data_IF_957776862705
#
_entry.id   IF_957776862705
#
_cell.length_a   1.000
_cell.length_b   1.000
_cell.length_c   1.000
_cell.angle_alpha   90.00
_cell.angle_beta   90.00
_cell.angle_gamma   90.00
#
_symmetry.space_group_name_H-M   'P 1'
#
loop_
_entity.id
_entity.type
_entity.pdbx_description
1 polymer ?
#
# COMPACT_ATOMS: atom_id res chain seq x y z
N UNK A 1 2.63 -6.36 14.17
CA UNK A 1 4.00 -5.41 13.67
C UNK A 1 3.00 -4.03 13.83
N UNK A 2 3.46 -3.19 14.05
CA UNK A 2 2.99 -1.21 13.59
C UNK A 2 3.61 -1.30 12.13
N UNK A 3 2.93 -1.48 11.73
CA UNK A 3 3.00 -1.04 10.28
C UNK A 3 3.61 0.78 10.08
N UNK A 4 3.95 1.62 9.15
CA UNK A 4 4.17 3.00 9.65
C UNK A 4 3.23 4.03 8.90
N UNK A 5 1.64 3.41 9.44
CA UNK A 5 1.26 4.62 8.86
C UNK A 5 1.22 6.06 9.52
N UNK A 6 0.63 7.01 8.94
CA UNK A 6 0.62 8.67 9.39
C UNK A 6 -0.16 8.36 10.72
N UNK A 7 0.45 8.69 11.41
CA UNK A 7 -0.34 9.25 12.74
C UNK A 7 -0.53 10.70 12.63
N UNK A 8 -2.03 10.99 12.35
CA UNK A 8 -3.08 12.13 12.60
C UNK A 8 -3.92 11.93 13.81
N UNK A 9 -3.64 12.95 14.48
CA UNK A 9 -5.01 12.41 15.72
C UNK A 9 -5.93 14.16 15.15
N UNK A 10 -6.89 13.50 14.71
CA UNK A 10 -7.89 14.08 14.17
C UNK A 10 -8.50 15.12 15.53
N UNK A 11 -8.77 16.25 15.53
CA UNK A 11 -9.20 17.14 16.58
C UNK A 11 -10.92 16.61 16.60
N UNK A 12 -11.34 15.93 17.25
CA UNK A 12 -12.44 15.58 17.55
C UNK A 12 -12.72 17.16 18.91
N UNK A 13 -13.09 18.04 18.60
CA UNK A 13 -13.86 19.19 19.08
C UNK A 13 -14.99 18.82 19.96
N UNK A 14 -14.95 19.16 21.53
CA UNK A 14 -16.36 18.45 22.10
C UNK A 14 -17.48 19.35 21.52
N UNK A 15 -18.29 19.12 20.50
CA UNK A 15 -19.12 19.56 19.85
C UNK A 15 -19.71 18.94 19.08
N UNK A 16 -20.78 18.66 18.09
CA UNK A 16 -21.50 18.03 17.33
C UNK A 16 -20.49 17.58 15.81
N UNK A 17 -20.83 16.76 15.20
CA UNK A 17 -20.03 16.06 14.17
C UNK A 17 -20.16 16.86 13.13
N UNK A 18 -19.58 18.13 12.73
CA UNK A 18 -19.61 19.35 12.02
C UNK A 18 -19.27 18.47 10.40
N UNK A 19 -20.16 18.55 9.14
CA UNK A 19 -19.95 17.99 7.98
C UNK A 19 -18.50 19.07 7.30
N UNK A 20 -17.72 18.38 6.88
CA UNK A 20 -16.81 19.46 5.39
C UNK A 20 -17.50 19.67 4.76
N UNK A 21 -17.35 21.46 4.47
CA UNK A 21 -17.62 22.12 3.28
C UNK A 21 -17.13 21.68 2.13
N UNK A 22 -17.30 21.90 0.94
CA UNK A 22 -17.12 21.55 -0.19
C UNK A 22 -15.87 21.97 -0.43
N UNK A 23 -15.12 23.22 -0.24
CA UNK A 23 -13.61 23.88 -0.10
C UNK A 23 -12.92 23.03 1.03
N UNK A 24 -13.64 22.81 2.30
CA UNK A 24 -12.68 22.35 3.23
C UNK A 24 -12.35 20.72 2.50
N UNK A 25 -12.86 19.92 2.20
CA UNK A 25 -12.88 18.87 1.23
C UNK A 25 -12.22 19.11 0.13
N UNK A 26 -12.15 19.65 -0.66
CA UNK A 26 -11.38 20.30 -2.03
C UNK A 26 -9.88 19.57 -1.69
N UNK A 27 -9.76 21.12 -0.65
CA UNK A 27 -8.27 21.32 0.06
C UNK A 27 -7.48 20.78 0.57
N UNK A 28 -8.19 19.68 1.64
CA UNK A 28 -7.67 18.43 2.25
C UNK A 28 -7.66 16.98 1.56
N UNK A 29 -8.41 16.90 0.53
CA UNK A 29 -7.81 16.04 -0.18
C UNK A 29 -7.11 16.02 -1.05
N UNK A 30 -7.07 17.11 -1.80
CA UNK A 30 -5.69 17.48 -2.32
C UNK A 30 -4.76 17.49 -2.16
N UNK A 31 -4.46 18.37 -0.67
CA UNK A 31 -3.11 17.86 0.77
C UNK A 31 -2.85 16.83 0.70
N UNK A 32 -3.98 15.90 0.65
CA UNK A 32 -3.28 14.81 0.98
C UNK A 32 -3.08 13.54 -0.24
N UNK A 33 -3.42 14.27 -1.42
CA UNK A 33 -2.91 13.33 -2.96
C UNK A 33 -1.31 13.31 -3.38
N UNK A 34 -1.25 15.09 -2.57
CA UNK A 34 0.24 15.25 -2.43
C UNK A 34 1.14 15.12 -1.26
N UNK A 35 0.45 14.95 -0.20
CA UNK A 35 1.61 14.31 0.57
C UNK A 35 1.97 12.77 0.41
N UNK A 36 0.63 11.80 -0.15
CA UNK A 36 0.66 10.65 -0.28
C UNK A 36 1.33 10.44 -1.89
N UNK A 37 1.68 11.65 -2.64
CA UNK A 37 2.77 11.45 -3.70
C UNK A 37 4.32 10.79 -3.11
N UNK A 38 4.57 11.59 -1.93
CA UNK A 38 6.23 11.17 -1.63
C UNK A 38 6.61 10.00 -1.24
N UNK A 39 5.61 8.52 -0.75
CA UNK A 39 5.73 7.58 -0.82
C UNK A 39 4.58 6.76 -1.22
N UNK A 40 3.94 6.64 -2.15
CA UNK A 40 2.89 5.98 -2.94
C UNK A 40 3.88 5.19 -4.11
N UNK A 41 4.66 6.42 -4.96
CA UNK A 41 6.23 6.07 -5.97
C UNK A 41 7.24 6.42 -5.43
N UNK A 42 8.30 5.64 -5.54
CA UNK A 42 9.38 5.59 -5.44
C UNK A 42 10.02 6.68 -5.09
N UNK A 43 11.11 6.95 -4.74
CA UNK A 43 12.37 8.25 -4.84
C UNK A 43 12.90 7.66 -6.48
N UNK A 44 13.21 6.58 -6.46
CA UNK A 44 13.68 6.07 -8.46
C UNK A 44 12.77 6.32 -9.50
N UNK A 45 11.10 5.61 -8.94
CA UNK A 45 10.46 6.72 -10.16
C UNK A 45 10.44 7.63 -10.31
N UNK A 46 10.29 8.86 -9.55
CA UNK A 46 10.38 10.53 -9.41
C UNK A 46 11.64 10.72 -10.32
N UNK A 47 13.08 10.38 -9.61
CA UNK A 47 14.20 10.79 -10.47
C UNK A 47 14.69 10.64 -11.64
N UNK A 48 13.86 9.31 -12.58
CA UNK A 48 14.12 9.01 -13.71
C UNK A 48 12.64 9.12 -14.50
N UNK A 49 12.08 9.88 -13.85
CA UNK A 49 11.00 10.88 -14.43
C UNK A 49 9.88 9.65 -15.73
N UNK A 50 9.27 8.84 -14.49
CA UNK A 50 8.79 7.74 -15.09
C UNK A 50 7.13 8.09 -15.80
N UNK A 51 6.96 9.15 -14.94
CA UNK A 51 5.49 9.97 -14.89
C UNK A 51 5.58 10.52 -16.30
N UNK A 52 6.55 10.94 -17.10
CA UNK A 52 6.44 11.68 -18.29
C UNK A 52 7.00 10.60 -18.80
N UNK A 53 8.03 9.58 -19.01
CA UNK A 53 8.25 8.94 -20.10
C UNK A 53 6.98 7.37 -20.29
N UNK A 54 6.79 7.10 -18.84
CA UNK A 54 5.65 5.91 -19.09
C UNK A 54 3.96 6.16 -19.42
N UNK A 55 4.05 7.27 -18.22
CA UNK A 55 2.34 7.84 -17.63
C UNK A 55 2.13 9.18 -19.25
N UNK A 56 3.12 9.82 -19.17
CA UNK A 56 2.93 10.73 -20.58
C UNK A 56 2.23 12.04 -20.14
N UNK A 57 2.97 12.55 -18.54
CA UNK A 57 2.32 13.61 -17.91
C UNK A 57 3.82 14.46 -18.37
N UNK A 58 3.16 15.79 -18.61
CA UNK A 58 3.86 16.93 -19.05
C UNK A 58 5.29 16.93 -18.65
N UNK A 59 4.98 17.13 -17.20
CA UNK A 59 5.77 17.51 -15.79
C UNK A 59 6.04 17.07 -14.54
N UNK A 60 6.51 17.10 -13.77
CA UNK A 60 6.05 16.78 -12.05
C UNK A 60 4.86 17.59 -11.38
N UNK A 61 4.73 18.53 -11.87
CA UNK A 61 3.32 19.29 -11.31
C UNK A 61 1.90 19.05 -12.29
N UNK A 62 2.22 18.67 -13.64
CA UNK A 62 1.31 18.48 -14.40
C UNK A 62 0.40 16.58 -14.15
N UNK A 63 1.89 16.04 -13.64
CA UNK A 63 1.60 14.56 -12.64
C UNK A 63 1.03 15.38 -11.09
N UNK A 64 1.25 15.49 -10.47
CA UNK A 64 0.46 15.94 -9.05
C UNK A 64 -1.06 16.77 -9.42
N UNK A 65 -1.48 17.11 -10.14
CA UNK A 65 -2.78 18.08 -10.14
C UNK A 65 -3.57 16.69 -11.20
N UNK A 66 -2.85 16.26 -12.52
CA UNK A 66 -3.69 15.80 -13.18
C UNK A 66 -3.62 13.78 -12.82
N UNK A 67 -2.62 13.53 -12.16
CA UNK A 67 -2.80 12.11 -11.43
C UNK A 67 -2.89 12.18 -9.84
N UNK A 68 -2.14 12.69 -9.41
CA UNK A 68 -1.79 12.96 -7.44
C UNK A 68 -3.42 13.45 -7.06
N UNK A 69 -3.98 14.87 -7.46
CA UNK A 69 -4.74 15.45 -6.72
C UNK A 69 -6.40 14.82 -7.44
N UNK A 70 -6.36 14.53 -8.55
CA UNK A 70 -7.28 13.74 -8.94
C UNK A 70 -7.99 12.67 -8.81
N UNK A 71 -6.73 11.83 -8.44
CA UNK A 71 -6.95 10.65 -7.71
C UNK A 71 -7.58 10.98 -5.94
N UNK A 72 -7.13 11.95 -5.29
CA UNK A 72 -7.89 11.65 -4.31
C UNK A 72 -8.81 12.84 -4.28
N UNK A 73 -9.34 13.49 -4.93
CA UNK A 73 -10.64 14.35 -4.88
C UNK A 73 -11.85 13.25 -5.78
N UNK A 74 -11.09 12.30 -6.18
CA UNK A 74 -12.37 11.25 -6.87
C UNK A 74 -12.59 10.60 -5.12
N UNK A 75 -12.24 10.92 -4.37
CA UNK A 75 -12.57 10.31 -2.77
C UNK A 75 -13.67 10.87 -1.81
N UNK A 76 -14.11 9.94 -1.19
CA UNK A 76 -14.71 10.73 0.36
C UNK A 76 -13.79 10.63 1.82
N UNK A 77 -14.01 11.84 1.63
CA UNK A 77 -12.78 11.82 3.35
C UNK A 77 -13.58 11.24 4.27
N UNK A 78 -14.31 10.99 4.81
CA UNK A 78 -14.60 10.58 5.96
C UNK A 78 -14.71 9.06 5.43
N UNK A 79 -14.72 8.41 4.25
CA UNK A 79 -14.12 6.96 4.10
C UNK A 79 -13.35 6.99 3.89
N UNK A 80 -12.36 7.95 3.94
CA UNK A 80 -10.53 7.79 3.62
C UNK A 80 -10.22 7.92 5.62
N UNK A 81 -11.04 8.25 6.10
CA UNK A 81 -10.72 8.67 7.66
C UNK A 81 -10.77 6.94 8.66
N UNK A 82 -12.40 6.35 8.27
CA UNK A 82 -12.73 4.87 8.10
C UNK A 82 -11.47 3.90 8.22
N UNK A 83 -10.87 4.34 6.37
CA UNK A 83 -10.06 3.29 6.10
C UNK A 83 -8.84 3.59 6.48
N UNK A 84 -8.49 4.82 6.81
CA UNK A 84 -7.16 4.94 7.44
C UNK A 84 -7.24 4.33 8.96
N UNK A 85 -8.20 4.61 9.78
CA UNK A 85 -8.78 3.97 11.24
C UNK A 85 -8.44 2.17 11.13
N UNK A 86 -8.68 1.63 10.31
CA UNK A 86 -8.71 0.35 10.17
C UNK A 86 -7.35 -0.04 9.44
N UNK A 87 -6.67 0.36 8.81
CA UNK A 87 -5.25 -0.11 8.18
C UNK A 87 -4.69 0.65 9.73
N UNK A 88 -4.39 1.40 10.27
CA UNK A 88 -3.48 1.62 11.62
C UNK A 88 -4.16 0.50 12.85
N UNK A 89 -5.27 0.32 13.11
CA UNK A 89 -5.73 -0.70 13.89
C UNK A 89 -5.52 -2.15 13.48
N UNK A 90 -4.59 -2.60 12.40
CA UNK A 90 -4.66 -3.99 11.19
C UNK A 90 -4.02 -4.71 12.31
N UNK A 91 -4.18 -5.73 13.08
CA UNK A 91 -3.47 -6.61 13.91
C UNK A 91 -3.90 -8.04 14.09
N UNK A 92 -3.55 -9.03 12.96
CA UNK A 92 -4.09 -10.10 12.64
C UNK A 92 -3.86 -11.35 13.73
N UNK A 93 -2.82 -10.83 14.92
CA UNK A 93 -2.41 -11.40 16.02
C UNK A 93 -3.57 -11.13 17.35
N UNK A 94 -4.63 -9.76 17.11
CA UNK A 94 -4.96 -9.26 18.04
C UNK A 94 -6.35 -9.97 18.10
N UNK A 95 -6.38 -11.76 18.19
CA UNK A 95 -7.46 -12.30 18.48
C UNK A 95 -6.89 -13.57 19.15
N UNK A 96 -7.83 -14.59 19.90
CA UNK A 96 -7.91 -15.67 20.23
C UNK A 96 -7.67 -16.35 18.85
N UNK A 97 -6.73 -18.06 18.85
CA UNK A 97 -5.73 -18.12 20.09
C UNK A 97 -4.33 -17.60 19.99
N UNK A 98 -4.05 -16.29 19.95
CA UNK A 98 -2.94 -15.88 19.54
C UNK A 98 -2.57 -14.46 20.40
N UNK A 99 -3.86 -13.57 20.98
CA UNK A 99 -3.87 -12.57 21.91
C UNK A 99 -2.24 -12.12 21.68
N UNK A 100 -1.99 -11.51 20.90
CA UNK A 100 -1.30 -10.17 20.08
C UNK A 100 0.22 -10.90 20.06
N UNK A 101 0.45 -12.53 19.93
CA UNK A 101 1.38 -12.89 19.58
C UNK A 101 1.23 -13.08 17.99
N UNK A 102 2.34 -12.48 17.46
CA UNK A 102 2.18 -12.35 16.20
C UNK A 102 3.20 -13.45 15.59
N UNK A 103 3.94 -14.01 16.00
CA UNK A 103 4.90 -15.46 14.82
C UNK A 103 3.67 -16.31 15.25
N UNK A 104 2.94 -16.50 16.50
CA UNK A 104 2.55 -17.53 16.75
C UNK A 104 0.72 -17.49 15.89
N UNK A 105 0.57 -16.34 15.29
CA UNK A 105 -0.40 -16.36 14.38
C UNK A 105 0.18 -16.01 12.99
N UNK A 106 1.47 -16.25 12.54
CA UNK A 106 2.02 -16.32 11.25
C UNK A 106 2.18 -18.04 10.83
N UNK A 107 2.94 -19.00 12.26
CA UNK A 107 2.77 -19.96 12.37
C UNK A 107 1.34 -20.73 12.37
N UNK A 108 0.48 -19.90 12.18
CA UNK A 108 -0.93 -20.49 12.15
C UNK A 108 -1.24 -20.68 11.23
N UNK A 109 -1.13 -20.37 10.36
CA UNK A 109 -1.34 -20.27 8.72
C UNK A 109 -0.91 -21.38 7.88
N UNK A 110 -1.98 -21.84 7.67
CA UNK A 110 -2.60 -23.51 6.86
C UNK A 110 -1.95 -23.40 4.87
N UNK A 111 -2.63 -22.01 4.91
CA UNK A 111 -2.88 -22.13 3.33
C UNK A 111 -1.07 -22.36 2.89
N UNK A 112 -0.87 -22.35 1.46
CA UNK A 112 0.23 -21.70 1.04
C UNK A 112 -0.03 -20.48 0.51
N UNK A 113 1.16 -19.55 0.40
CA UNK A 113 1.42 -17.80 0.76
C UNK A 113 2.34 -17.90 -0.33
N UNK A 114 1.98 -17.03 -1.14
CA UNK A 114 3.09 -16.37 -1.99
C UNK A 114 2.92 -14.79 -1.24
N UNK A 115 3.91 -14.18 -1.16
CA UNK A 115 4.22 -12.79 -0.56
C UNK A 115 4.96 -11.71 -1.28
N UNK A 116 4.06 -11.09 -1.93
CA UNK A 116 4.87 -9.96 -2.83
C UNK A 116 4.74 -8.59 -3.02
N UNK A 117 6.23 -8.32 -1.99
CA UNK A 117 5.87 -6.91 -1.70
C UNK A 117 6.66 -5.94 -2.52
N UNK A 118 6.48 -4.85 -3.01
CA UNK A 118 7.23 -4.23 -3.76
C UNK A 118 8.25 -4.46 -3.21
N UNK A 119 10.06 -4.18 -4.30
CA UNK A 119 11.37 -3.78 -3.65
C UNK A 119 11.79 -2.43 -3.48
N UNK A 120 11.19 -1.75 -4.02
CA UNK A 120 11.13 -0.32 -3.50
C UNK A 120 9.77 0.49 -2.69
N UNK A 121 9.24 0.20 -2.21
CA UNK A 121 7.72 0.45 -1.14
C UNK A 121 8.86 0.71 0.22
N UNK A 122 8.25 2.10 0.39
CA UNK A 122 8.62 3.30 1.51
C UNK A 122 8.18 2.64 2.89
N UNK A 123 6.82 1.95 2.53
CA UNK A 123 6.40 1.80 4.34
C UNK A 123 5.42 0.54 4.03
N UNK A 124 5.40 -0.32 2.88
CA UNK A 124 5.50 -2.15 3.18
C UNK A 124 6.70 -2.45 2.82
N UNK A 125 7.86 -2.54 3.59
CA UNK A 125 9.22 -2.88 2.42
C UNK A 125 9.43 -4.58 2.81
N UNK A 126 10.28 -4.87 1.85
CA UNK A 126 10.55 -6.36 1.72
C UNK A 126 10.97 -6.96 3.06
N UNK A 127 11.62 -6.33 3.89
CA UNK A 127 12.40 -6.96 5.36
C UNK A 127 11.23 -7.61 5.93
N UNK A 128 10.23 -6.98 6.09
CA UNK A 128 8.86 -6.91 7.17
C UNK A 128 8.09 -8.41 6.30
N UNK A 129 7.74 -8.06 5.17
CA UNK A 129 7.24 -9.49 4.92
C UNK A 129 8.04 -10.51 4.76
N UNK A 130 9.55 -10.65 4.93
CA UNK A 130 10.25 -11.85 4.91
C UNK A 130 10.26 -12.19 6.23
N UNK A 131 10.40 -11.29 7.50
CA UNK A 131 9.86 -11.85 9.02
C UNK A 131 8.70 -12.18 8.77
N UNK A 132 7.53 -11.68 8.02
CA UNK A 132 6.31 -12.54 8.26
C UNK A 132 6.52 -14.16 7.84
N UNK A 133 7.11 -14.01 6.58
CA UNK A 133 7.29 -15.53 5.75
C UNK A 133 8.01 -16.49 6.82
N UNK A 134 9.04 -15.57 7.48
CA UNK A 134 10.13 -16.39 8.29
C UNK A 134 9.44 -16.89 9.60
N UNK A 135 8.17 -16.44 9.84
CA UNK A 135 7.56 -17.17 11.47
C UNK A 135 6.17 -17.81 10.71
N UNK A 136 5.99 -17.44 9.67
CA UNK A 136 5.10 -19.07 9.24
C UNK A 136 5.83 -20.38 9.15
N UNK A 137 5.22 -21.65 9.17
CA UNK A 137 5.79 -22.78 9.24
C UNK A 137 6.46 -22.84 7.94
N UNK A 138 7.59 -24.29 8.51
CA UNK A 138 8.66 -24.41 7.14
C UNK A 138 7.91 -24.90 6.35
N UNK A 139 7.97 -24.29 5.18
CA UNK A 139 7.48 -24.21 3.23
C UNK A 139 5.93 -23.84 2.96
N UNK A 140 5.21 -23.05 4.19
CA UNK A 140 4.18 -22.42 3.87
C UNK A 140 4.18 -21.06 3.03
N UNK A 141 5.22 -20.66 3.17
CA UNK A 141 5.21 -19.26 2.77
C UNK A 141 6.31 -18.72 1.80
N UNK A 142 6.52 -17.90 1.09
CA UNK A 142 7.45 -17.77 0.00
C UNK A 142 7.48 -16.32 0.23
N UNK A 143 8.45 -15.25 0.27
CA UNK A 143 8.49 -13.86 -0.30
C UNK A 143 9.25 -13.88 -1.03
N UNK A 144 9.00 -13.01 -2.27
CA UNK A 144 9.03 -12.87 -3.83
C UNK A 144 9.01 -11.38 -3.93
N UNK A 145 9.96 -10.17 -3.80
CA UNK A 145 9.94 -8.91 -4.15
C UNK A 145 9.43 -8.97 -5.67
N UNK A 146 8.53 -7.71 -5.90
CA UNK A 146 8.25 -6.85 -7.43
C UNK A 146 9.64 -6.33 -7.79
N UNK A 147 10.12 -6.79 -8.60
CA UNK A 147 12.04 -6.06 -9.34
C UNK A 147 11.54 -4.84 -9.77
N UNK A 148 10.62 -4.11 -9.33
CA UNK A 148 10.25 -2.72 -9.91
C UNK A 148 10.68 -1.70 -8.93
N UNK A 149 10.56 -0.20 -9.80
CA UNK A 149 10.88 0.84 -8.93
C UNK A 149 9.72 1.93 -9.00
N UNK A 150 8.36 1.23 -9.03
CA UNK A 150 7.13 2.16 -8.88
C UNK A 150 6.85 2.14 -7.30
N UNK A 151 7.76 1.58 -6.74
CA UNK A 151 7.03 1.74 -5.23
C UNK A 151 5.92 0.56 -4.82
N UNK A 152 5.13 1.32 -3.95
CA UNK A 152 3.49 0.81 -3.41
C UNK A 152 2.98 0.40 -4.75
N UNK A 153 2.98 1.19 -5.72
CA UNK A 153 2.16 1.61 -7.30
C UNK A 153 2.43 0.04 -8.31
N UNK A 154 3.39 -0.72 -7.52
CA UNK A 154 3.78 -1.59 -8.62
C UNK A 154 2.71 -3.15 -8.46
N UNK A 155 2.44 -3.48 -7.45
CA UNK A 155 1.35 -3.82 -6.73
C UNK A 155 -0.30 -3.42 -7.40
N UNK A 156 -0.01 -2.10 -8.10
CA UNK A 156 -1.50 -1.27 -8.51
C UNK A 156 -1.97 -1.79 -9.74
N UNK A 157 -2.98 -0.89 -10.21
CA UNK A 157 -4.30 -1.53 -11.03
C UNK A 157 -3.76 -1.01 -12.85
N UNK A 158 -2.38 -1.64 -12.49
CA UNK A 158 -1.73 -1.94 -13.94
C UNK A 158 -1.49 -0.68 -14.72
N UNK A 159 -0.97 0.03 -14.20
CA UNK A 159 -0.33 0.92 -15.43
C UNK A 159 0.95 0.49 -15.84
N UNK A 160 1.59 -0.31 -15.27
CA UNK A 160 3.20 -0.73 -15.81
C UNK A 160 3.05 -2.64 -16.11
N UNK A 161 2.79 -2.50 -17.98
CA UNK A 161 2.35 -3.80 -18.17
C UNK A 161 3.25 -4.91 -17.83
N UNK A 162 5.25 -4.31 -17.83
CA UNK A 162 5.99 -4.98 -17.35
C UNK A 162 5.60 -5.59 -15.58
N UNK A 163 5.02 -5.15 -14.83
CA UNK A 163 4.57 -5.44 -13.68
C UNK A 163 3.45 -6.33 -13.53
N UNK A 164 2.42 -5.89 -14.60
CA UNK A 164 1.79 -6.64 -14.48
C UNK A 164 1.82 -8.16 -14.95
N UNK A 165 2.64 -8.47 -16.07
CA UNK A 165 2.94 -9.31 -16.55
C UNK A 165 3.82 -10.60 -15.61
N UNK A 166 4.86 -9.81 -14.84
CA UNK A 166 5.49 -10.64 -13.91
C UNK A 166 4.42 -11.12 -12.52
N UNK A 167 3.82 -10.63 -12.32
CA UNK A 167 2.85 -10.77 -11.80
C UNK A 167 1.85 -12.11 -11.94
N UNK A 168 0.99 -12.02 -13.14
CA UNK A 168 0.13 -12.84 -14.18
C UNK A 168 1.36 -14.22 -14.04
N UNK A 169 2.86 -13.75 -14.49
CA UNK A 169 3.28 -15.36 -14.43
C UNK A 169 3.85 -15.84 -13.19
N UNK A 170 3.82 -15.43 -11.88
CA UNK A 170 3.91 -15.46 -10.76
C UNK A 170 2.53 -16.09 -10.02
N UNK A 171 1.62 -15.70 -10.56
CA UNK A 171 0.12 -16.32 -10.10
C UNK A 171 -0.04 -17.64 -10.95
N UNK A 172 0.15 -17.31 -12.17
CA UNK A 172 0.29 -18.32 -13.04
C UNK A 172 0.73 -19.94 -11.91
N UNK A 173 2.35 -19.75 -12.04
CA UNK A 173 2.89 -20.72 -11.33
C UNK A 173 2.61 -20.97 -10.10
N UNK A 174 2.23 -20.33 -9.11
CA UNK A 174 1.74 -20.30 -8.37
C UNK A 174 0.51 -21.58 -7.79
N UNK A 175 -0.58 -20.97 -8.56
CA UNK A 175 -1.81 -21.48 -8.59
C UNK A 175 -1.88 -23.15 -9.28
N UNK A 176 -0.89 -23.02 -10.30
CA UNK A 176 -0.91 -24.32 -10.83
C UNK A 176 -0.22 -25.41 -10.46
N UNK A 177 0.88 -25.53 -9.94
CA UNK A 177 2.06 -26.45 -9.45
C UNK A 177 2.42 -26.07 -8.14
N UNK A 178 2.02 -25.21 -7.26
CA UNK A 178 2.71 -24.39 -6.44
C UNK A 178 3.80 -23.84 -5.90
N UNK A 179 4.60 -23.80 -7.36
CA UNK A 179 6.09 -22.86 -7.75
C UNK A 179 6.27 -21.88 -7.26
N UNK A 180 6.80 -21.11 -7.06
CA UNK A 180 7.44 -19.93 -6.66
C UNK A 180 8.39 -19.34 -7.10
#
# INVERSE_FOLDING_TARGET
GEVAAAAAKGQAGKGEYAQWTDEERAAGLKAFGRVYAGWGFSQAFYRERLYESRLGFRDLEDFMVNFWEKWALAKDPENMLHMLHSWQAADCSDQEPYNKDFEKAMAGIRAKTLVLPGKTDLYFPPEDSEYEVKCMREGRGKCIPFPSIWGHWAGGPGSNPEDVKWLDDKLKAFLEDESW
#
